data_IF_069236430507
#
_entry.id   IF_069236430507
#
_cell.length_a   1.000
_cell.length_b   1.000
_cell.length_c   1.000
_cell.angle_alpha   90.00
_cell.angle_beta   90.00
_cell.angle_gamma   90.00
#
_symmetry.space_group_name_H-M   'P 1'
#
loop_
_entity.id
_entity.type
_entity.pdbx_description
1 polymer ?
#
# COMPACT_ATOMS: atom_id res chain seq x y z
N UNK A 1 16.91 -11.33 -16.07
CA UNK A 1 15.37 -11.12 -15.94
C UNK A 1 15.17 -9.87 -16.48
N UNK A 2 14.20 -9.95 -17.93
CA UNK A 2 14.06 -9.23 -18.61
C UNK A 2 12.72 -8.02 -18.15
N UNK A 3 13.27 -6.96 -18.48
CA UNK A 3 12.16 -5.53 -17.97
C UNK A 3 10.51 -6.25 -17.80
N UNK A 4 10.27 -6.48 -18.97
CA UNK A 4 8.85 -6.68 -19.67
C UNK A 4 8.35 -8.00 -18.55
N UNK A 5 9.37 -8.92 -17.70
CA UNK A 5 8.81 -9.98 -17.16
C UNK A 5 8.69 -8.95 -15.53
N UNK A 6 9.67 -8.46 -15.33
CA UNK A 6 9.62 -7.30 -13.98
C UNK A 6 8.07 -6.67 -13.95
N UNK A 7 7.90 -5.78 -15.18
CA UNK A 7 6.75 -4.96 -14.98
C UNK A 7 5.73 -5.76 -14.84
N UNK A 8 5.63 -7.32 -15.88
CA UNK A 8 4.20 -8.66 -15.60
C UNK A 8 4.28 -8.68 -13.82
N UNK A 9 5.46 -9.02 -13.58
CA UNK A 9 5.51 -9.76 -11.99
C UNK A 9 4.78 -8.19 -10.72
N UNK A 10 5.43 -7.03 -11.09
CA UNK A 10 4.82 -6.14 -10.65
C UNK A 10 3.34 -5.54 -10.41
N UNK A 11 2.60 -5.95 -11.92
CA UNK A 11 1.58 -5.65 -12.15
C UNK A 11 0.68 -6.81 -11.26
N UNK A 12 0.38 -8.24 -11.36
CA UNK A 12 0.19 -9.20 -10.93
C UNK A 12 0.54 -9.16 -9.38
N UNK A 13 1.46 -8.74 -8.73
CA UNK A 13 1.25 -8.48 -7.20
C UNK A 13 0.67 -7.27 -6.58
N UNK A 14 0.08 -6.03 -7.38
CA UNK A 14 -0.62 -5.21 -7.37
C UNK A 14 -1.49 -5.56 -7.15
N UNK A 15 -2.53 -6.47 -8.17
CA UNK A 15 -3.32 -7.01 -8.42
C UNK A 15 -3.77 -7.64 -7.10
N UNK A 16 -2.76 -8.94 -7.09
CA UNK A 16 -2.95 -9.58 -5.71
C UNK A 16 -3.28 -9.12 -4.56
N UNK A 17 -2.47 -7.99 -4.06
CA UNK A 17 -2.65 -7.30 -3.07
C UNK A 17 -4.27 -6.77 -2.77
N UNK A 18 -4.59 -6.15 -3.45
CA UNK A 18 -6.29 -5.82 -3.53
C UNK A 18 -7.21 -7.14 -3.63
N UNK A 19 -6.48 -8.04 -4.01
CA UNK A 19 -7.59 -9.70 -4.10
C UNK A 19 -7.68 -9.82 -2.44
N UNK A 20 -6.62 -9.88 -1.87
CA UNK A 20 -6.33 -10.47 -0.61
C UNK A 20 -6.66 -9.65 0.47
N UNK A 21 -6.45 -8.41 0.41
CA UNK A 21 -7.19 -7.57 0.95
C UNK A 21 -9.16 -7.52 0.66
N UNK A 22 -9.84 -7.55 -0.93
CA UNK A 22 -11.04 -7.84 -0.66
C UNK A 22 -11.43 -9.59 0.01
N UNK A 23 -10.60 -9.99 0.04
CA UNK A 23 -10.70 -11.66 0.88
C UNK A 23 -10.65 -11.56 2.04
N UNK A 24 -9.39 -11.06 2.98
CA UNK A 24 -9.60 -10.98 4.28
C UNK A 24 -10.20 -9.93 4.56
N UNK A 25 -11.42 -9.72 3.88
CA UNK A 25 -12.64 -8.28 4.53
C UNK A 25 -13.06 -9.17 5.99
N UNK A 26 -12.41 -9.52 7.05
CA UNK A 26 -11.80 -9.41 8.44
C UNK A 26 -13.20 -8.53 9.14
N UNK A 27 -13.98 -8.79 9.90
CA UNK A 27 -14.95 -7.77 10.52
C UNK A 27 -14.14 -7.41 12.00
N UNK A 28 -12.34 -6.99 12.17
CA UNK A 28 -11.66 -6.76 13.21
C UNK A 28 -12.35 -5.48 13.63
N UNK A 29 -13.02 -4.41 12.65
CA UNK A 29 -13.75 -3.18 13.15
C UNK A 29 -12.43 -2.24 13.42
N UNK A 30 -11.09 -2.72 13.18
CA UNK A 30 -10.08 -1.71 12.98
C UNK A 30 -9.83 -0.74 11.93
N UNK A 31 -9.68 0.53 11.57
CA UNK A 31 -9.49 1.37 10.78
C UNK A 31 -8.20 0.91 9.96
N UNK A 32 -7.49 0.52 9.14
CA UNK A 32 -6.92 0.24 7.84
C UNK A 32 -6.11 -0.66 8.14
N UNK A 33 -6.72 -1.92 8.98
CA UNK A 33 -6.16 -3.09 9.33
C UNK A 33 -5.48 -4.10 8.11
N UNK A 34 -6.27 -3.78 6.87
CA UNK A 34 -5.90 -4.38 5.69
C UNK A 34 -4.42 -4.17 4.86
N UNK A 35 -3.81 -2.47 5.67
CA UNK A 35 -2.69 -2.58 5.65
C UNK A 35 -1.58 -3.70 5.41
N UNK A 36 -1.48 -4.51 6.58
CA UNK A 36 -0.82 -5.64 6.85
C UNK A 36 -0.41 -6.23 5.96
N UNK A 37 -1.05 -6.73 5.07
CA UNK A 37 -1.32 -8.04 3.79
C UNK A 37 -0.82 -6.75 2.55
N UNK A 38 -1.32 -5.52 2.14
CA UNK A 38 -0.89 -4.73 1.32
C UNK A 38 0.49 -4.29 1.22
N UNK A 39 0.74 -3.77 2.61
CA UNK A 39 2.12 -2.96 2.37
C UNK A 39 3.11 -4.11 2.78
N UNK A 40 3.35 -5.36 2.98
CA UNK A 40 3.97 -6.50 2.54
C UNK A 40 4.13 -6.66 1.52
N UNK A 41 2.75 -6.97 0.56
CA UNK A 41 3.49 -7.03 -0.58
C UNK A 41 4.06 -5.78 -1.48
N UNK A 42 3.62 -5.11 -1.37
CA UNK A 42 4.01 -4.08 -1.88
C UNK A 42 5.52 -3.64 -1.21
N UNK A 43 5.88 -3.70 -0.22
CA UNK A 43 7.37 -3.38 0.30
C UNK A 43 8.14 -4.66 -0.33
N UNK A 44 7.82 -6.04 -0.06
CA UNK A 44 8.71 -7.11 -1.14
C UNK A 44 9.03 -6.68 -2.32
N UNK A 45 8.13 -6.00 -3.05
CA UNK A 45 8.09 -5.90 -4.13
C UNK A 45 8.67 -5.00 -4.60
N UNK A 46 8.62 -3.84 -4.17
CA UNK A 46 9.37 -2.40 -4.19
C UNK A 46 11.19 -2.78 -3.61
N UNK A 47 11.37 -3.44 -2.81
CA UNK A 47 12.63 -3.83 -2.86
C UNK A 47 13.10 -5.36 -3.94
N UNK A 48 12.48 -6.02 -4.14
CA UNK A 48 12.86 -7.13 -4.91
C UNK A 48 13.16 -6.23 -6.67
N UNK A 49 12.61 -5.16 -7.03
CA UNK A 49 13.02 -4.73 -7.98
C UNK A 49 13.47 -3.36 -7.98
N UNK A 50 14.58 -2.95 -8.95
CA UNK A 50 14.91 -1.67 -8.21
C UNK A 50 15.19 -0.46 -9.43
N UNK A 51 13.95 -0.57 -10.63
CA UNK A 51 13.88 0.82 -11.67
C UNK A 51 12.74 1.55 -10.93
N UNK A 52 12.97 2.56 -11.48
CA UNK A 52 12.31 3.60 -10.99
C UNK A 52 10.79 3.86 -11.14
N UNK A 53 9.81 3.34 -11.99
CA UNK A 53 8.78 2.96 -12.59
C UNK A 53 8.56 1.82 -11.71
N UNK A 54 8.81 1.03 -10.61
CA UNK A 54 8.17 0.08 -10.22
C UNK A 54 7.23 0.10 -9.22
N UNK A 55 6.55 1.43 -9.01
CA UNK A 55 5.49 1.79 -8.25
C UNK A 55 4.54 1.86 -8.80
N UNK A 56 4.50 2.58 -10.16
CA UNK A 56 3.87 2.78 -10.84
C UNK A 56 2.89 1.43 -11.68
N UNK A 57 3.94 0.39 -11.75
CA UNK A 57 3.09 -0.55 -12.61
C UNK A 57 2.57 -1.84 -11.58
N UNK A 58 3.07 -1.60 -10.32
CA UNK A 58 2.18 -2.24 -8.71
C UNK A 58 0.80 -1.44 -8.93
N UNK A 59 0.94 -0.20 -8.72
CA UNK A 59 -0.21 1.18 -8.53
C UNK A 59 -1.14 0.43 -9.68
N UNK A 60 -0.94 -0.10 -10.90
CA UNK A 60 -1.71 0.35 -12.31
C UNK A 60 -2.39 -1.20 -11.45
N UNK A 61 -1.29 -2.33 -11.50
CA UNK A 61 -1.93 -3.53 -10.73
C UNK A 61 -2.81 -3.45 -9.72
N UNK A 62 -2.56 -2.87 -8.79
CA UNK A 62 -3.86 -2.67 -7.92
C UNK A 62 -5.16 -2.11 -8.05
N UNK A 63 -5.11 -0.99 -9.11
CA UNK A 63 -5.95 0.12 -9.68
C UNK A 63 -7.14 -0.88 -10.62
N UNK A 64 -6.35 -1.91 -11.28
CA UNK A 64 -7.10 -2.76 -12.23
C UNK A 64 -7.80 -3.78 -11.78
N UNK A 65 -7.37 -4.38 -10.14
CA UNK A 65 -8.46 -5.11 -9.21
C UNK A 65 -9.78 -4.80 -9.03
N UNK A 66 -9.79 -3.09 -9.33
CA UNK A 66 -11.31 -2.50 -8.74
C UNK A 66 -12.21 -2.82 -9.72
N UNK A 67 -11.81 -3.04 -11.33
CA UNK A 67 -12.77 -3.03 -12.26
C UNK A 67 -13.39 -4.89 -12.05
N UNK A 68 -12.62 -5.32 -11.42
CA UNK A 68 -13.20 -7.10 -11.68
C UNK A 68 -14.96 -6.85 -10.01
N UNK A 69 -15.69 -7.07 -10.95
CA UNK A 69 -16.57 -6.64 -10.54
C UNK A 69 -17.30 -7.75 -9.08
N UNK A 70 -17.04 -8.79 -9.52
CA UNK A 70 -17.06 -9.95 -7.85
C UNK A 70 -16.21 -9.50 -6.49
N UNK A 71 -15.56 -8.36 -6.72
CA UNK A 71 -14.67 -8.20 -5.71
C UNK A 71 -15.80 -7.13 -4.67
N UNK A 72 -16.64 -6.62 -4.85
CA UNK A 72 -17.49 -5.71 -4.23
C UNK A 72 -17.07 -4.29 -3.93
N UNK A 73 -16.51 -3.62 -4.19
CA UNK A 73 -16.08 -1.98 -3.88
C UNK A 73 -17.23 -1.11 -4.31
N UNK A 74 -17.51 -1.03 -3.65
CA UNK A 74 -18.40 0.66 -3.48
C UNK A 74 -17.99 1.63 -3.71
N UNK A 75 -17.25 2.13 -2.89
CA UNK A 75 -16.20 3.22 -3.37
C UNK A 75 -16.02 3.62 -4.74
N UNK A 76 -16.14 4.92 -5.33
CA UNK A 76 -16.06 4.94 -6.62
C UNK A 76 -14.72 5.76 -6.77
N UNK A 77 -14.26 6.41 -5.53
CA UNK A 77 -12.64 6.70 -5.21
C UNK A 77 -11.91 5.71 -4.75
N UNK A 78 -12.13 4.08 -4.27
CA UNK A 78 -10.88 3.43 -3.84
C UNK A 78 -9.80 2.93 -5.10
N UNK A 79 -10.18 3.03 -6.16
CA UNK A 79 -8.86 3.41 -7.16
C UNK A 79 -7.99 3.99 -7.03
N UNK A 80 -8.06 5.13 -6.42
CA UNK A 80 -7.31 5.83 -6.72
C UNK A 80 -6.57 5.90 -4.92
N UNK A 81 -7.23 5.48 -4.28
CA UNK A 81 -6.77 5.31 -2.58
C UNK A 81 -5.79 4.00 -2.84
N UNK A 82 -6.27 2.98 -3.49
CA UNK A 82 -5.08 1.75 -3.68
C UNK A 82 -4.28 1.75 -4.39
N UNK A 83 -3.97 2.58 -5.38
CA UNK A 83 -2.85 3.06 -5.94
C UNK A 83 -1.77 3.88 -5.34
N UNK A 84 -2.43 4.57 -4.34
CA UNK A 84 -1.60 5.67 -3.94
C UNK A 84 -0.43 5.19 -2.72
N UNK A 85 -0.36 4.21 -1.78
CA UNK A 85 0.08 4.11 -0.84
C UNK A 85 1.92 3.51 -1.72
N UNK A 86 1.51 2.77 -2.77
CA UNK A 86 2.94 1.69 -3.66
C UNK A 86 3.36 2.89 -4.18
N UNK A 87 2.75 4.35 -4.97
CA UNK A 87 3.22 5.35 -5.52
C UNK A 87 4.22 6.13 -4.16
N UNK A 88 4.05 6.40 -3.31
CA UNK A 88 4.08 6.63 -2.50
C UNK A 88 5.57 6.27 -1.29
N UNK A 89 5.32 5.31 -1.57
CA UNK A 89 6.68 4.41 -0.66
C UNK A 89 7.57 3.91 -1.97
N UNK A 90 7.48 3.80 -3.31
CA UNK A 90 8.40 4.01 -3.90
C UNK A 90 9.04 5.05 -4.13
N UNK A 91 8.04 6.26 -4.40
CA UNK A 91 9.05 7.54 -4.74
C UNK A 91 9.86 8.10 -3.49
N UNK A 92 8.96 7.35 -2.08
CA UNK A 92 9.79 8.18 -0.55
C UNK A 92 11.56 6.84 -0.46
N UNK A 93 11.52 5.51 -0.88
CA UNK A 93 12.59 5.42 -1.30
C UNK A 93 13.23 5.49 -2.25
N UNK A 94 13.42 6.32 -3.10
CA UNK A 94 14.03 7.26 -4.51
C UNK A 94 14.29 8.44 -3.90
N UNK A 95 13.51 9.16 -3.40
CA UNK A 95 13.82 10.27 -2.92
C UNK A 95 15.35 10.68 -1.90
N UNK A 96 14.88 9.51 -1.25
CA UNK A 96 15.73 9.47 0.45
C UNK A 96 16.70 8.38 0.29
N UNK A 97 17.71 8.48 0.64
CA UNK A 97 19.04 7.49 0.46
C UNK A 97 19.53 7.81 1.98
N UNK A 98 19.73 6.53 2.63
CA UNK A 98 19.89 6.74 4.04
C UNK A 98 20.61 5.40 4.10
N UNK A 99 22.07 5.40 5.18
CA UNK A 99 22.91 4.02 4.79
C UNK A 99 22.80 3.15 6.32
N UNK A 100 23.19 2.03 6.30
CA UNK A 100 23.30 1.80 7.65
C UNK A 100 22.02 1.02 8.07
N UNK A 101 22.23 0.83 9.68
CA UNK A 101 20.60 0.88 10.69
C UNK A 101 19.69 2.13 9.85
N UNK A 102 20.14 3.30 9.59
CA UNK A 102 19.03 4.21 8.88
C UNK A 102 17.94 3.83 8.12
N UNK A 103 18.82 2.75 7.33
CA UNK A 103 18.12 2.27 6.48
C UNK A 103 16.97 1.57 6.36
N UNK A 104 17.01 0.23 7.37
CA UNK A 104 15.63 -0.19 7.47
C UNK A 104 14.67 0.69 8.29
N UNK A 105 15.11 1.22 9.16
CA UNK A 105 14.15 2.35 10.43
C UNK A 105 13.51 3.75 9.39
N UNK A 106 14.07 3.66 8.32
CA UNK A 106 13.31 4.60 7.51
C UNK A 106 12.49 3.98 6.13
N UNK A 107 12.77 3.03 5.55
CA UNK A 107 11.57 2.24 4.62
C UNK A 107 10.18 1.71 6.11
N UNK A 108 10.49 1.26 6.69
CA UNK A 108 9.31 1.00 8.04
C UNK A 108 8.25 2.37 7.93
N UNK A 109 9.40 3.63 8.10
CA UNK A 109 8.69 4.80 8.97
C UNK A 109 8.11 5.44 6.99
N UNK A 110 8.92 5.24 6.19
CA UNK A 110 8.29 5.68 4.73
C UNK A 110 6.76 4.60 4.38
N UNK A 111 6.96 2.97 5.24
CA UNK A 111 5.79 2.48 4.86
C UNK A 111 4.62 3.08 5.59
N UNK A 112 4.37 3.67 7.04
CA UNK A 112 3.46 4.11 7.79
C UNK A 112 2.87 5.45 7.00
N UNK A 113 3.70 6.31 6.43
CA UNK A 113 3.78 6.90 5.83
C UNK A 113 2.39 7.14 4.22
N UNK A 114 3.17 6.10 3.58
CA UNK A 114 2.55 5.94 1.94
C UNK A 114 1.22 5.20 2.66
N UNK A 115 0.70 4.40 3.75
CA UNK A 115 -0.45 3.67 4.19
C UNK A 115 -1.26 5.23 4.71
N UNK A 116 -0.56 5.94 5.72
CA UNK A 116 -1.66 6.88 5.90
C UNK A 116 -2.52 7.90 5.48
N UNK A 117 -1.43 7.88 3.70
CA UNK A 117 -2.26 8.70 2.46
C UNK A 117 -3.51 8.64 2.60
N UNK A 118 -3.72 7.12 2.32
CA UNK A 118 -5.03 7.35 2.58
C UNK A 118 -6.57 7.56 3.00
N UNK A 119 -6.56 7.55 4.52
CA UNK A 119 -7.12 8.55 5.16
C UNK A 119 -7.17 10.23 4.55
N UNK A 120 -5.88 10.13 4.49
CA UNK A 120 -5.60 12.10 4.09
C UNK A 120 -6.52 12.05 2.97
N UNK A 121 -6.17 11.48 1.55
CA UNK A 121 -6.95 11.47 1.08
C UNK A 121 -8.32 11.59 0.72
N UNK A 122 -8.78 10.57 1.34
CA UNK A 122 -10.24 10.40 1.80
C UNK A 122 -10.64 11.80 2.53
N UNK A 123 -10.24 12.37 3.26
CA UNK A 123 -10.16 14.06 3.98
C UNK A 123 -10.74 15.00 2.67
N UNK A 124 -9.34 14.81 1.73
CA UNK A 124 -9.59 15.39 0.96
C UNK A 124 -11.00 15.31 -0.27
N UNK A 125 -10.97 14.21 -0.91
CA UNK A 125 -12.07 14.27 -1.09
C UNK A 125 -13.68 14.58 -0.71
N UNK A 126 -13.78 14.36 0.68
CA UNK A 126 -14.97 14.62 1.71
C UNK A 126 -15.09 16.22 1.33
N UNK A 127 -13.70 17.08 1.64
CA UNK A 127 -14.32 18.47 1.62
C UNK A 127 -14.39 18.83 0.44
N UNK A 128 -13.76 18.62 -0.42
CA UNK A 128 -14.12 18.81 -2.12
C UNK A 128 -15.42 18.07 -2.73
N UNK A 129 -15.84 16.98 -2.43
CA UNK A 129 -17.03 16.40 -3.38
C UNK A 129 -18.20 16.00 -2.41
N UNK A 130 -18.11 15.93 -0.58
CA UNK A 130 -19.14 15.35 0.44
C UNK A 130 -19.26 14.53 0.09
N UNK A 131 -18.81 13.35 -0.41
CA UNK A 131 -18.46 12.04 -0.67
C UNK A 131 -18.53 11.57 1.35
N UNK A 132 -19.73 10.36 1.36
CA UNK A 132 -19.32 10.52 3.18
C UNK A 132 -18.59 8.87 3.02
N UNK A 133 -17.27 9.09 3.96
CA UNK A 133 -16.69 8.03 4.49
C UNK A 133 -17.21 7.60 5.97
N UNK A 134 -17.39 6.55 5.78
CA UNK A 134 -17.92 5.94 7.00
C UNK A 134 -16.48 5.84 8.08
N UNK A 135 -15.63 5.50 7.33
CA UNK A 135 -14.18 5.79 8.37
C UNK A 135 -13.98 7.09 8.96
N UNK A 136 -14.58 8.44 8.19
CA UNK A 136 -13.98 9.79 8.49
C UNK A 136 -14.96 9.91 9.69
N UNK A 137 -16.07 9.47 10.21
CA UNK A 137 -16.97 9.39 11.08
C UNK A 137 -16.76 9.27 12.58
N UNK A 138 -15.53 8.06 12.56
CA UNK A 138 -14.55 8.40 13.43
C UNK A 138 -13.61 9.34 13.26
N UNK A 139 -13.06 9.36 15.00
CA UNK A 139 -12.30 10.59 14.83
C UNK A 139 -10.91 10.44 14.19
N UNK A 140 -10.89 11.56 13.09
CA UNK A 140 -9.53 11.44 12.11
C UNK A 140 -8.31 11.36 12.41
N UNK A 141 -7.95 11.32 13.67
CA UNK A 141 -6.66 11.60 14.27
C UNK A 141 -6.06 9.79 14.36
N UNK A 142 -7.04 9.22 14.73
CA UNK A 142 -7.60 7.47 15.43
C UNK A 142 -6.85 7.29 14.02
N UNK A 143 -7.55 7.22 13.42
CA UNK A 143 -7.83 6.92 11.73
C UNK A 143 -6.52 7.15 10.99
N UNK A 144 -6.21 8.13 10.96
CA UNK A 144 -4.48 8.49 10.13
C UNK A 144 -3.52 7.32 11.68
N UNK A 145 -3.74 7.57 12.93
CA UNK A 145 -2.89 6.87 13.37
C UNK A 145 -2.59 4.89 12.84
N UNK A 146 -3.94 4.39 12.74
CA UNK A 146 -4.15 3.16 12.93
C UNK A 146 -3.58 3.20 11.53
N UNK A 147 -3.87 3.76 10.54
CA UNK A 147 -3.22 3.28 9.23
C UNK A 147 -1.36 3.75 9.03
N UNK A 148 -0.78 4.56 10.12
CA UNK A 148 0.37 4.51 9.96
C UNK A 148 0.63 3.31 10.49
N UNK A 149 0.20 2.76 11.77
CA UNK A 149 0.14 1.70 12.26
C UNK A 149 0.72 0.25 11.91
N UNK A 150 -0.65 0.06 10.83
CA UNK A 150 -0.35 -1.28 10.15
C UNK A 150 0.45 -0.44 8.70
N UNK A 151 0.28 0.11 8.07
CA UNK A 151 1.67 0.81 7.26
C UNK A 151 3.19 0.10 7.52
N UNK A 152 3.20 0.42 9.07
CA UNK A 152 4.71 0.38 9.71
C UNK A 152 4.35 -1.60 9.38
N UNK A 153 3.38 -1.59 10.22
CA UNK A 153 3.58 -3.38 10.47
C UNK A 153 3.42 -4.16 9.60
N UNK A 154 2.88 -3.81 8.31
CA UNK A 154 2.93 -4.50 7.14
C UNK A 154 4.21 -4.05 6.05
N UNK A 155 4.88 -3.25 5.97
CA UNK A 155 6.09 -3.05 6.07
C UNK A 155 7.49 -4.20 6.23
N UNK A 156 7.21 -4.00 7.82
CA UNK A 156 7.93 -4.85 9.00
C UNK A 156 7.99 -6.45 8.48
N UNK A 157 6.87 -6.58 7.85
CA UNK A 157 6.41 -8.22 7.44
C UNK A 157 6.91 -8.28 6.08
N UNK A 158 7.10 -7.60 4.95
CA UNK A 158 7.36 -7.72 3.84
C UNK A 158 9.06 -7.17 3.85
N UNK A 159 9.81 -6.41 4.78
CA UNK A 159 11.10 -6.43 4.91
C UNK A 159 12.15 -7.73 5.41
N UNK A 160 11.03 -8.14 6.61
CA UNK A 160 11.65 -9.84 6.77
C UNK A 160 11.36 -10.71 5.95
N UNK A 161 9.64 -10.09 4.77
CA UNK A 161 9.75 -11.78 3.85
C UNK A 161 10.75 -11.41 2.84
N UNK A 162 11.30 -10.47 2.64
CA UNK A 162 12.15 -10.21 1.53
C UNK A 162 13.66 -10.61 2.16
N UNK A 163 14.27 -10.11 3.09
CA UNK A 163 15.07 -10.88 3.98
C UNK A 163 15.78 -12.21 3.58
N UNK A 164 13.76 -13.09 4.12
CA UNK A 164 14.04 -14.30 4.19
C UNK A 164 14.30 -15.16 2.86
N UNK A 165 13.69 -14.46 1.88
CA UNK A 165 13.95 -14.76 0.69
C UNK A 165 15.07 -14.77 -0.20
N UNK A 166 15.94 -13.98 0.50
CA UNK A 166 17.31 -13.71 0.18
C UNK A 166 18.00 -14.34 0.89
N UNK A 167 18.29 -15.26 1.73
CA UNK A 167 18.71 -16.16 2.89
C UNK A 167 18.70 -17.33 2.74
N UNK A 168 17.60 -17.88 1.32
CA UNK A 168 17.58 -18.85 0.53
C UNK A 168 18.26 -19.12 -0.71
#
# INVERSE_FOLDING_TARGET
MVLAFQILILFFAGMSAVVLHARFRSPIGLPGHHGLEFMALTTLMAMRFKFRLRGVFFALGAGSALFIPFLGFTDPFAEIAFMLPSLVLCLLMDAFHFAGRFKSVALIAFGGFAYMCIPLLRILIHATTGFPYKSLLINPFYVIAMYFAFGVAGTILGYYTYRGLKSL
#
